data_IF_258326907460
#
_entry.id   IF_258326907460
#
_cell.length_a   1.000
_cell.length_b   1.000
_cell.length_c   1.000
_cell.angle_alpha   90.00
_cell.angle_beta   90.00
_cell.angle_gamma   90.00
#
_symmetry.space_group_name_H-M   'P 1'
#
loop_
_entity.id
_entity.type
_entity.pdbx_description
1 polymer ?
#
# COMPACT_ATOMS: atom_id res chain seq x y z
N UNK A 1 12.20 15.58 -9.36
CA UNK A 1 11.42 14.41 -9.62
C UNK A 1 10.39 13.94 -8.36
N UNK A 2 9.32 13.92 -8.87
CA UNK A 2 8.50 13.09 -7.50
C UNK A 2 7.87 11.69 -7.94
N UNK A 3 7.95 11.17 -6.68
CA UNK A 3 7.85 9.19 -6.38
C UNK A 3 6.85 9.77 -5.54
N UNK A 4 5.89 8.42 -5.47
CA UNK A 4 4.56 8.31 -4.61
C UNK A 4 3.86 7.13 -4.63
N UNK A 5 3.88 6.43 -3.18
CA UNK A 5 3.60 4.81 -2.84
C UNK A 5 2.54 5.00 -2.26
N UNK A 6 1.48 4.12 -2.40
CA UNK A 6 0.88 3.80 -1.59
C UNK A 6 0.75 2.50 -1.15
N UNK A 7 0.86 1.87 0.39
CA UNK A 7 0.33 0.77 0.30
C UNK A 7 -0.78 0.17 1.54
N UNK A 8 -0.93 -0.76 1.62
CA UNK A 8 -2.00 -1.61 2.45
C UNK A 8 -1.34 -2.50 3.38
N UNK A 9 -1.21 -2.20 4.67
CA UNK A 9 -0.92 -3.43 6.01
C UNK A 9 -2.03 -3.92 6.38
N UNK A 10 -1.53 -5.03 8.03
CA UNK A 10 -2.46 -5.75 8.15
C UNK A 10 -2.97 -4.45 9.40
N UNK A 11 -2.88 -3.50 9.66
CA UNK A 11 -3.62 -2.46 10.34
C UNK A 11 -3.43 -1.20 10.46
N UNK A 12 -3.52 -0.80 8.87
CA UNK A 12 -2.01 0.90 8.34
C UNK A 12 -2.65 0.70 7.39
N UNK A 13 -2.58 1.54 6.66
CA UNK A 13 -2.59 2.14 5.60
C UNK A 13 -1.90 3.38 4.85
N UNK A 14 -0.81 3.47 4.24
CA UNK A 14 -0.25 4.96 3.95
C UNK A 14 0.31 5.17 2.80
N UNK A 15 0.26 6.70 2.54
CA UNK A 15 0.96 6.99 1.21
C UNK A 15 2.61 7.85 1.74
N UNK A 16 3.34 7.26 1.07
CA UNK A 16 4.60 7.62 0.97
C UNK A 16 5.84 8.13 -0.21
N UNK A 17 6.64 9.08 0.16
CA UNK A 17 7.00 9.24 -1.02
C UNK A 17 7.80 10.35 -1.08
N UNK A 18 8.49 11.15 -1.99
CA UNK A 18 9.48 12.25 -1.77
C UNK A 18 9.55 13.13 -3.22
N UNK A 19 9.84 14.33 -2.88
CA UNK A 19 9.93 15.10 -4.32
C UNK A 19 11.16 16.17 -4.30
N UNK A 20 11.24 16.51 -5.43
CA UNK A 20 12.57 18.50 -5.11
C UNK A 20 11.17 18.86 -5.04
N UNK A 21 11.47 20.44 -4.28
CA UNK A 21 10.58 21.62 -4.36
C UNK A 21 9.71 21.88 -5.31
N UNK A 22 10.11 22.00 -6.37
CA UNK A 22 9.91 22.42 -8.22
C UNK A 22 8.72 20.87 -8.22
N UNK A 23 8.87 20.08 -7.92
CA UNK A 23 7.48 19.09 -8.58
C UNK A 23 6.69 18.36 -7.24
N UNK A 24 6.32 19.23 -6.13
CA UNK A 24 6.23 18.93 -5.01
C UNK A 24 4.68 19.17 -5.22
N UNK A 25 4.37 19.81 -6.16
CA UNK A 25 2.52 19.72 -6.85
C UNK A 25 2.35 19.02 -7.69
N UNK A 26 2.99 18.16 -8.10
CA UNK A 26 3.40 16.74 -8.92
C UNK A 26 2.86 15.94 -7.64
N UNK A 27 3.42 15.69 -6.74
CA UNK A 27 3.53 15.15 -5.86
C UNK A 27 2.27 14.54 -5.18
N UNK A 28 1.54 15.82 -4.69
CA UNK A 28 0.55 16.03 -4.13
C UNK A 28 -0.74 15.92 -5.13
N UNK A 29 -0.45 16.21 -6.59
CA UNK A 29 -1.29 15.67 -7.67
C UNK A 29 -1.59 13.63 -7.54
N UNK A 30 -0.43 13.72 -7.60
CA UNK A 30 0.11 11.42 -7.55
C UNK A 30 -0.73 11.14 -6.51
N UNK A 31 -0.78 11.81 -5.09
CA UNK A 31 -1.12 11.31 -3.69
C UNK A 31 -2.90 11.72 -4.24
N UNK A 32 -3.44 12.92 -4.41
CA UNK A 32 -5.07 13.02 -4.93
C UNK A 32 -5.51 11.61 -6.02
N UNK A 33 -4.59 11.74 -6.95
CA UNK A 33 -4.88 10.52 -8.06
C UNK A 33 -4.82 9.28 -6.86
N UNK A 34 -4.58 8.61 -5.73
CA UNK A 34 -4.97 7.63 -5.55
C UNK A 34 -6.01 7.14 -4.21
N UNK A 35 -6.72 8.31 -4.20
CA UNK A 35 -7.24 8.50 -3.37
C UNK A 35 -8.79 8.12 -4.42
N UNK A 36 -8.55 9.06 -5.82
CA UNK A 36 -9.48 9.95 -6.59
C UNK A 36 -9.36 8.46 -7.98
N UNK A 37 -8.38 8.11 -7.99
CA UNK A 37 -9.17 6.88 -9.56
C UNK A 37 -8.32 5.60 -9.61
N UNK A 38 -8.99 4.78 -8.18
CA UNK A 38 -8.92 3.42 -8.18
C UNK A 38 -9.14 2.87 -9.01
N UNK A 39 -8.74 2.44 -10.18
CA UNK A 39 -8.77 1.79 -11.66
C UNK A 39 -7.56 0.37 -11.82
N UNK A 40 -8.13 -0.63 -12.07
CA UNK A 40 -7.37 -1.87 -12.01
C UNK A 40 -7.58 -2.21 -13.57
N UNK A 41 -6.32 -1.72 -13.93
CA UNK A 41 -6.23 -2.57 -15.50
C UNK A 41 -5.27 -3.99 -15.63
N UNK A 42 -6.59 -4.89 -15.93
CA UNK A 42 -6.34 -6.04 -16.15
C UNK A 42 -4.76 -7.02 -16.62
N UNK A 43 -4.51 -6.42 -17.45
CA UNK A 43 -3.58 -6.47 -18.55
C UNK A 43 -2.11 -5.99 -17.48
N UNK A 44 -1.98 -4.85 -17.03
CA UNK A 44 -1.03 -4.92 -16.42
C UNK A 44 -0.90 -5.53 -14.93
N UNK A 45 -2.29 -5.92 -14.56
CA UNK A 45 -2.27 -7.13 -13.45
C UNK A 45 -1.67 -8.34 -13.44
N UNK A 46 -2.16 -9.03 -14.71
CA UNK A 46 -1.89 -10.34 -15.34
C UNK A 46 -0.47 -10.45 -15.47
N UNK A 47 0.06 -9.18 -16.11
CA UNK A 47 1.80 -9.74 -16.08
C UNK A 47 2.67 -9.20 -14.66
N UNK A 48 2.07 -8.16 -13.89
CA UNK A 48 2.63 -8.25 -12.39
C UNK A 48 2.35 -9.55 -11.61
N UNK A 49 1.23 -10.20 -11.58
CA UNK A 49 0.98 -11.33 -10.72
C UNK A 49 2.01 -12.48 -11.21
N UNK A 50 2.10 -12.65 -12.57
CA UNK A 50 2.56 -13.84 -13.08
C UNK A 50 4.05 -13.24 -13.26
N UNK A 51 5.02 -12.26 -12.91
CA UNK A 51 5.89 -11.77 -12.48
C UNK A 51 6.01 -12.26 -11.24
N UNK A 52 5.28 -11.78 -10.30
CA UNK A 52 5.60 -12.10 -8.82
C UNK A 52 5.38 -13.50 -8.54
N UNK A 53 4.60 -14.56 -9.11
CA UNK A 53 4.59 -15.62 -9.25
C UNK A 53 5.83 -16.47 -9.54
N UNK A 54 6.84 -16.06 -10.72
CA UNK A 54 7.69 -16.99 -10.99
C UNK A 54 9.12 -16.07 -10.02
N UNK A 55 9.02 -15.04 -9.54
CA UNK A 55 9.64 -14.51 -8.55
C UNK A 55 9.58 -15.86 -7.44
N UNK A 56 8.32 -15.85 -6.98
CA UNK A 56 8.41 -16.94 -5.42
C UNK A 56 8.95 -18.48 -6.37
N UNK A 57 8.55 -18.86 -7.55
CA UNK A 57 9.15 -20.26 -7.65
C UNK A 57 10.34 -19.72 -7.53
N UNK A 58 11.42 -19.20 -8.12
CA UNK A 58 12.53 -18.51 -8.32
C UNK A 58 13.35 -19.33 -6.35
N UNK A 59 12.72 -17.50 -6.11
CA UNK A 59 12.92 -18.06 -4.43
C UNK A 59 12.97 -19.39 -3.69
N UNK A 60 12.07 -20.19 -3.85
CA UNK A 60 11.63 -21.53 -3.64
C UNK A 60 12.61 -22.77 -3.93
N UNK A 61 13.03 -22.65 -5.53
CA UNK A 61 13.98 -23.43 -6.25
C UNK A 61 15.75 -23.01 -5.29
N UNK A 62 15.85 -21.74 -4.67
CA UNK A 62 17.41 -21.33 -3.90
C UNK A 62 16.57 -20.75 -2.44
N UNK A 63 16.10 -22.11 -1.57
CA UNK A 63 15.87 -21.21 -0.59
C UNK A 63 17.39 -21.11 0.16
N UNK A 64 17.25 -19.81 1.19
CA UNK A 64 18.59 -19.94 1.96
C UNK A 64 17.88 -20.03 3.43
N UNK A 65 19.44 -20.59 3.95
CA UNK A 65 18.35 -20.82 5.31
C UNK A 65 17.79 -19.79 6.38
N UNK A 66 17.99 -18.47 5.99
CA UNK A 66 17.79 -17.23 6.75
C UNK A 66 16.49 -17.17 6.14
N UNK A 67 16.04 -17.64 5.04
CA UNK A 67 14.82 -17.19 4.91
C UNK A 67 14.07 -18.61 4.95
N UNK A 68 14.44 -19.68 5.66
CA UNK A 68 13.62 -20.79 5.68
C UNK A 68 13.19 -20.64 7.23
N UNK A 69 14.21 -20.26 8.17
CA UNK A 69 14.57 -19.84 9.50
C UNK A 69 13.28 -18.73 9.59
N UNK A 70 13.29 -17.44 8.97
CA UNK A 70 12.40 -16.44 9.43
C UNK A 70 11.18 -16.58 8.64
N UNK A 71 10.91 -17.75 7.78
CA UNK A 71 9.43 -18.09 7.50
C UNK A 71 8.66 -18.91 8.69
N UNK A 72 10.12 -19.81 9.26
CA UNK A 72 9.66 -20.68 10.59
C UNK A 72 9.20 -19.80 11.45
N UNK A 73 9.85 -18.83 11.80
CA UNK A 73 9.60 -18.23 13.54
C UNK A 73 8.21 -16.79 12.33
N UNK A 74 8.09 -16.60 12.33
CA UNK A 74 6.73 -15.88 11.46
C UNK A 74 5.70 -16.84 12.22
N UNK A 75 5.78 -18.19 11.40
CA UNK A 75 4.41 -18.97 11.59
C UNK A 75 4.53 -19.32 13.25
N UNK A 76 5.66 -19.59 13.86
CA UNK A 76 5.50 -19.87 15.49
C UNK A 76 4.78 -18.71 16.01
N UNK A 77 4.91 -17.67 15.69
CA UNK A 77 5.05 -16.43 16.29
C UNK A 77 3.37 -15.97 15.99
N UNK A 78 2.78 -16.02 14.70
CA UNK A 78 1.83 -15.80 13.82
C UNK A 78 0.24 -17.02 14.77
N UNK A 79 1.29 -18.12 15.97
CA UNK A 79 0.49 -19.30 16.16
C UNK A 79 -0.36 -20.48 14.63
N UNK A 80 0.58 -20.71 13.54
CA UNK A 80 -0.29 -21.12 12.59
C UNK A 80 -1.11 -20.56 11.74
N UNK A 81 -1.45 -19.29 12.50
CA UNK A 81 -2.40 -18.11 11.94
C UNK A 81 -2.44 -18.32 10.12
N UNK A 82 -3.31 -18.28 8.87
CA UNK A 82 -3.20 -18.31 7.59
C UNK A 82 -2.52 -17.27 7.29
N UNK A 83 -3.12 -15.90 7.48
CA UNK A 83 -1.75 -14.37 7.35
C UNK A 83 0.02 -14.27 8.09
N UNK A 84 0.13 -15.29 8.98
CA UNK A 84 1.04 -15.52 9.11
C UNK A 84 1.64 -16.46 8.33
N UNK A 85 1.32 -17.02 7.82
CA UNK A 85 1.90 -17.99 6.76
C UNK A 85 2.88 -16.82 5.53
N UNK A 86 3.64 -17.66 4.69
CA UNK A 86 4.50 -16.97 3.89
C UNK A 86 4.23 -17.03 2.83
N UNK A 87 3.99 -16.05 1.47
CA UNK A 87 3.78 -16.37 0.82
C UNK A 87 4.54 -17.01 -0.22
N UNK A 88 3.59 -18.16 -1.33
CA UNK A 88 4.00 -19.01 -2.13
C UNK A 88 3.40 -18.95 -3.69
N UNK A 89 4.30 -19.21 -4.57
CA UNK A 89 3.78 -19.51 -5.64
C UNK A 89 2.62 -20.03 -6.15
N UNK A 90 2.48 -21.07 -5.16
CA UNK A 90 0.80 -21.64 -4.76
C UNK A 90 -0.12 -21.01 -4.32
N UNK A 91 0.08 -20.04 -3.67
CA UNK A 91 -0.94 -19.22 -2.89
C UNK A 91 -1.20 -17.75 -3.84
N UNK A 92 0.11 -17.30 -4.43
CA UNK A 92 0.06 -16.64 -5.55
C UNK A 92 -1.03 -16.90 -6.56
N UNK A 93 -1.32 -17.90 -7.12
CA UNK A 93 -2.45 -18.60 -7.93
C UNK A 93 -3.97 -18.24 -7.18
N UNK A 94 -4.10 -18.28 -5.93
CA UNK A 94 -5.12 -17.59 -5.39
C UNK A 94 -5.61 -16.24 -5.11
N UNK A 95 -4.47 -15.31 -5.46
CA UNK A 95 -4.86 -13.72 -5.89
C UNK A 95 -5.84 -13.29 -6.70
N UNK A 96 -7.18 -13.18 -6.37
CA UNK A 96 -7.88 -12.13 -6.92
C UNK A 96 -7.51 -10.73 -7.16
N UNK A 97 -7.05 -9.92 -8.48
CA UNK A 97 -6.79 -8.70 -8.72
C UNK A 97 -8.01 -7.77 -8.47
N UNK A 98 -9.09 -8.32 -8.79
CA UNK A 98 -10.30 -7.59 -8.34
C UNK A 98 -10.70 -7.15 -7.32
N UNK A 99 -10.41 -8.59 -6.37
CA UNK A 99 -10.73 -7.89 -4.93
C UNK A 99 -9.59 -7.80 -4.38
N UNK A 100 -8.10 -7.36 -4.50
CA UNK A 100 -7.53 -6.16 -4.11
C UNK A 100 -7.88 -5.04 -4.77
N UNK A 101 -8.11 -4.78 -5.81
CA UNK A 101 -8.22 -3.51 -6.59
C UNK A 101 -9.78 -3.03 -5.27
N UNK A 102 -10.14 -3.70 -5.00
CA UNK A 102 -11.83 -3.47 -4.00
C UNK A 102 -11.38 -2.78 -2.51
N UNK A 103 -10.33 -4.06 -2.51
CA UNK A 103 -9.89 -3.82 -0.22
C UNK A 103 -8.98 -2.45 -0.65
N UNK A 104 -8.19 -2.15 -1.47
CA UNK A 104 -7.19 -0.59 -2.16
C UNK A 104 -8.48 0.92 -2.25
N UNK A 105 -9.50 0.49 -2.55
CA UNK A 105 -10.39 1.31 -2.86
C UNK A 105 -10.84 1.41 -1.73
N UNK A 106 -11.54 0.47 -0.76
CA UNK A 106 -11.90 0.38 0.85
C UNK A 106 -11.03 1.24 1.53
N UNK A 107 -9.59 0.99 1.61
CA UNK A 107 -9.34 2.11 2.14
C UNK A 107 -8.70 3.35 2.18
N UNK A 108 -8.59 4.08 0.56
CA UNK A 108 -8.23 5.12 0.26
C UNK A 108 -9.74 5.72 -0.19
N UNK A 109 -10.87 5.27 0.17
CA UNK A 109 -11.85 6.02 0.03
C UNK A 109 -12.11 7.43 1.30
N UNK A 110 -11.47 7.65 1.66
CA UNK A 110 -12.19 8.45 3.19
C UNK A 110 -10.42 8.85 3.23
N UNK A 111 -10.29 10.67 2.62
CA UNK A 111 -9.21 11.16 3.55
C UNK A 111 -9.16 11.53 4.97
N UNK A 112 -10.34 11.91 5.46
CA UNK A 112 -10.38 11.99 6.96
C UNK A 112 -10.16 11.06 7.83
N UNK A 113 -9.32 10.54 6.99
CA UNK A 113 -9.05 8.77 8.08
C UNK A 113 -7.26 9.46 8.25
N UNK A 114 -6.91 10.04 7.43
CA UNK A 114 -5.32 10.01 7.44
C UNK A 114 -5.01 11.80 7.78
N UNK A 115 -3.37 11.35 7.60
CA UNK A 115 -2.58 12.29 8.63
C UNK A 115 -1.88 12.66 8.18
N UNK A 116 -1.24 13.87 7.11
CA UNK A 116 -0.14 14.08 6.53
C UNK A 116 0.73 14.95 7.01
N UNK A 117 2.10 13.95 6.99
CA UNK A 117 3.22 15.02 7.36
C UNK A 117 4.35 14.87 6.33
N UNK A 118 4.31 16.24 6.63
CA UNK A 118 5.18 16.60 5.25
C UNK A 118 6.44 17.84 5.83
N UNK A 119 7.76 17.07 5.48
CA UNK A 119 9.54 17.53 5.98
C UNK A 119 10.48 17.96 5.05
N UNK A 120 10.71 19.39 4.54
CA UNK A 120 11.36 19.29 3.95
C UNK A 120 11.64 21.37 3.98
N UNK A 121 12.11 21.96 2.67
CA UNK A 121 12.26 23.00 2.49
C UNK A 121 10.69 23.81 1.78
N UNK A 122 10.11 24.65 2.05
CA UNK A 122 9.03 24.91 1.58
C UNK A 122 8.85 26.12 2.26
N UNK A 123 8.04 26.84 1.87
CA UNK A 123 7.31 28.22 2.64
C UNK A 123 5.50 27.85 2.48
N UNK A 124 5.04 28.08 3.56
CA UNK A 124 3.77 27.57 3.99
C UNK A 124 2.93 28.17 3.15
N UNK A 125 3.01 29.70 2.95
CA UNK A 125 2.20 30.36 2.71
C UNK A 125 1.76 29.98 0.98
N UNK A 126 3.00 29.67 0.60
CA UNK A 126 2.98 29.24 -0.70
C UNK A 126 2.08 28.19 -0.88
N UNK A 127 2.35 26.85 -0.32
CA UNK A 127 1.95 25.12 -0.51
C UNK A 127 0.58 25.11 0.49
N UNK A 128 0.25 26.40 1.00
CA UNK A 128 -1.28 26.39 1.96
C UNK A 128 -2.34 25.71 0.17
N UNK A 129 -2.26 26.47 -0.68
CA UNK A 129 -3.11 26.65 -1.38
C UNK A 129 -3.49 25.49 -2.29
N UNK A 130 -2.09 24.58 -2.69
CA UNK A 130 -2.12 23.32 -3.12
C UNK A 130 -2.43 22.20 -2.04
N UNK A 131 -2.37 22.50 -0.88
CA UNK A 131 -2.72 21.30 0.08
C UNK A 131 -4.16 21.35 0.24
N UNK A 132 -4.75 22.55 0.29
CA UNK A 132 -5.98 23.07 -0.09
C UNK A 132 -6.99 22.22 -1.39
N UNK A 133 -6.28 22.70 -2.30
CA UNK A 133 -6.74 21.80 -3.89
C UNK A 133 -6.26 20.52 -3.88
N UNK A 134 -5.37 19.69 -3.41
CA UNK A 134 -5.21 18.53 -3.49
C UNK A 134 -4.61 17.41 -2.17
N UNK A 135 -5.29 18.14 -1.31
CA UNK A 135 -5.73 16.72 -0.24
C UNK A 135 -7.16 17.29 0.57
N UNK A 136 -7.65 18.42 0.34
CA UNK A 136 -8.50 19.47 1.19
C UNK A 136 -9.68 19.24 0.03
N UNK A 137 -9.50 18.17 -1.57
CA UNK A 137 -10.59 18.32 -2.38
C UNK A 137 -10.52 16.67 -2.40
N UNK A 138 -10.00 15.78 -1.50
CA UNK A 138 -10.15 14.74 -1.30
C UNK A 138 -11.16 14.60 -0.52
N UNK A 139 -12.06 13.41 -1.21
CA UNK A 139 -12.93 13.02 -0.98
C UNK A 139 -12.90 12.43 0.70
N UNK A 140 -14.13 12.85 1.76
CA UNK A 140 -14.05 12.43 3.38
C UNK A 140 -15.15 11.93 3.81
N UNK A 141 -15.43 11.56 5.12
CA UNK A 141 -16.56 10.94 5.47
C UNK A 141 -16.01 11.07 6.98
N UNK A 142 -16.78 11.12 7.81
CA UNK A 142 -16.84 11.15 9.65
C UNK A 142 -16.87 9.65 9.86
N UNK A 143 -17.02 8.79 9.21
CA UNK A 143 -16.60 7.57 9.92
C UNK A 143 -15.10 7.07 9.90
N UNK A 144 -14.01 6.93 11.06
CA UNK A 144 -13.05 6.58 11.22
C UNK A 144 -12.91 4.92 11.19
N UNK A 145 -11.74 4.22 10.84
CA UNK A 145 -11.59 2.70 10.78
C UNK A 145 -10.98 2.13 12.18
N UNK A 146 -11.38 1.46 12.53
CA UNK A 146 -10.60 0.70 13.47
C UNK A 146 -10.25 -1.03 13.38
N UNK A 147 -9.50 -1.70 14.09
CA UNK A 147 -9.03 -2.51 13.34
C UNK A 147 -10.03 -4.05 14.16
N UNK A 148 -9.54 -4.44 14.00
CA UNK A 148 -9.97 -6.18 14.96
C UNK A 148 -9.16 -6.76 15.21
N UNK A 149 -8.94 -6.88 15.67
CA UNK A 149 -8.46 -8.38 16.98
C UNK A 149 -8.43 -9.83 16.81
N UNK A 150 -7.40 -10.46 15.86
CA UNK A 150 -7.59 -11.73 15.25
C UNK A 150 -6.82 -12.59 16.17
N UNK A 151 -6.06 -12.26 17.31
CA UNK A 151 -5.32 -12.64 18.13
C UNK A 151 -3.86 -13.49 17.45
N UNK A 152 -3.32 -13.16 16.40
CA UNK A 152 -2.03 -12.92 15.63
C UNK A 152 -1.21 -11.79 16.35
N UNK A 153 0.07 -12.61 16.62
CA UNK A 153 1.53 -11.86 16.98
C UNK A 153 2.21 -11.45 16.07
#
# INVERSE_FOLDING_TARGET
>A
MAQVNASVGGTSEAISGSSSVTDFETALQMVYNRFTNNKLDPEAAKGALANQKDFMQNMEKTPTPEKVFNDSVQVVMGNGAYRAQPMTSERMTKVDPVKAMKIFSERFNNGSDFEFTFVGNFDIEKIKPLLATYLGGIPGTQKKETFSDLNIV
#
